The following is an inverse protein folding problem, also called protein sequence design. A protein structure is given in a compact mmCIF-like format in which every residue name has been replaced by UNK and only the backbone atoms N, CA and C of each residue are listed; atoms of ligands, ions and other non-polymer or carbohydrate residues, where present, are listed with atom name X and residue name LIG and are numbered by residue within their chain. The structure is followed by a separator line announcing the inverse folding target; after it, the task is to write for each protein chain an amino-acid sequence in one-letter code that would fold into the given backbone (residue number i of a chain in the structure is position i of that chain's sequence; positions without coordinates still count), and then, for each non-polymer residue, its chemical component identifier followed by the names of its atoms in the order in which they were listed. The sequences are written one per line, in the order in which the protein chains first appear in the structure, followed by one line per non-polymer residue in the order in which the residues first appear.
data_IF_766654088167
#
_entry.id   IF_766654088167
#
_cell.length_a   1.000
_cell.length_b   1.000
_cell.length_c   1.000
_cell.angle_alpha   90.00
_cell.angle_beta   90.00
_cell.angle_gamma   90.00
#
_symmetry.space_group_name_H-M   'P 1'
#
loop_
_entity.id
_entity.type
_entity.pdbx_description
1 polymer ?
#
# COMPACT_ATOMS: atom_id res chain seq x y z
N UNK A 1 1.11 -10.28 12.92
CA UNK A 1 1.90 -9.78 12.71
C UNK A 1 2.38 -8.57 11.98
N UNK A 2 3.58 -8.41 12.46
CA UNK A 2 4.48 -7.42 12.40
C UNK A 2 5.12 -6.11 10.79
N UNK A 3 4.36 -5.53 10.27
CA UNK A 3 4.22 -4.25 9.23
C UNK A 3 5.22 -3.26 9.85
N UNK A 4 6.46 -2.83 8.79
CA UNK A 4 7.41 -1.68 9.04
C UNK A 4 7.41 -0.75 8.01
N UNK A 5 6.96 0.26 7.86
CA UNK A 5 7.75 1.30 6.92
C UNK A 5 7.74 2.78 7.63
N UNK A 6 9.27 2.64 7.85
CA UNK A 6 9.81 3.86 8.53
C UNK A 6 9.43 5.53 7.74
N UNK A 7 10.07 5.21 6.60
CA UNK A 7 9.94 6.52 5.91
C UNK A 7 8.83 6.28 4.85
N UNK A 8 7.97 6.29 5.40
CA UNK A 8 6.21 6.20 4.00
C UNK A 8 5.91 7.71 3.30
N UNK A 9 6.12 7.37 1.92
CA UNK A 9 5.89 8.74 1.13
C UNK A 9 5.09 9.48 1.27
N UNK A 10 4.53 10.55 0.24
CA UNK A 10 3.42 11.01 0.53
C UNK A 10 2.46 10.18 0.09
N UNK A 11 2.00 9.83 -0.79
CA UNK A 11 1.76 8.79 -1.61
C UNK A 11 1.13 7.23 -1.01
N UNK A 12 2.00 7.13 0.23
CA UNK A 12 1.63 6.27 0.89
C UNK A 12 0.84 6.53 1.78
N UNK A 13 0.86 7.61 2.55
CA UNK A 13 0.13 8.27 3.91
C UNK A 13 -0.92 8.34 3.05
N UNK A 14 -1.28 9.21 1.99
CA UNK A 14 -2.62 8.87 1.55
C UNK A 14 -3.35 8.01 1.35
N UNK A 15 -2.63 6.98 0.93
CA UNK A 15 -3.30 5.88 0.64
C UNK A 15 -4.05 4.84 1.65
N UNK A 16 -3.40 5.12 2.83
CA UNK A 16 -3.00 4.86 3.85
C UNK A 16 -4.44 5.34 4.88
N UNK A 17 -4.65 6.75 4.97
CA UNK A 17 -5.82 7.55 5.28
C UNK A 17 -6.88 7.29 4.86
N UNK A 18 -6.63 7.02 3.05
CA UNK A 18 -8.36 6.84 2.38
C UNK A 18 -8.65 5.43 2.37
N UNK A 19 -7.66 3.98 2.50
CA UNK A 19 -8.18 3.18 1.76
C UNK A 19 -7.54 1.76 2.60
N UNK A 20 -6.53 2.67 3.43
CA UNK A 20 -6.39 1.48 4.87
C UNK A 20 -5.12 1.15 4.43
N UNK A 21 -4.46 1.14 2.87
CA UNK A 21 -3.47 0.30 2.29
C UNK A 21 -2.22 1.00 2.78
N UNK A 22 -1.74 -0.37 3.20
CA UNK A 22 -0.29 -0.36 4.39
C UNK A 22 0.70 -1.49 3.42
N UNK A 23 2.04 -0.90 3.87
CA UNK A 23 2.75 -1.57 2.79
C UNK A 23 3.23 -3.46 3.64
N UNK A 24 2.79 -3.98 3.59
CA UNK A 24 3.31 -5.26 3.90
C UNK A 24 3.43 -5.96 3.20
N UNK A 25 4.67 -6.17 2.44
CA UNK A 25 5.65 -7.01 1.83
C UNK A 25 6.69 -5.86 0.78
N UNK A 26 7.58 -5.64 1.34
CA UNK A 26 8.89 -5.42 -0.11
C UNK A 26 9.71 -6.42 -0.10
N UNK A 27 10.50 -6.56 -1.39
CA UNK A 27 12.15 -6.87 -1.78
C UNK A 27 12.63 -5.91 -2.51
N UNK A 28 13.57 -6.26 -3.71
CA UNK A 28 13.94 -5.74 -3.84
C UNK A 28 13.36 -5.65 -5.95
N UNK A 29 12.70 -6.71 -5.77
CA UNK A 29 11.15 -6.61 -7.23
C UNK A 29 10.00 -6.15 -6.89
N UNK A 30 9.31 -6.30 -5.82
CA UNK A 30 7.90 -6.18 -5.59
C UNK A 30 7.96 -5.02 -4.17
N UNK A 31 6.64 -4.50 -4.35
CA UNK A 31 5.92 -3.59 -3.42
C UNK A 31 4.66 -4.61 -3.63
N UNK A 32 4.12 -5.00 -2.30
CA UNK A 32 2.85 -5.19 -1.96
C UNK A 32 2.02 -4.61 -1.07
N UNK A 33 0.84 -3.77 -1.13
CA UNK A 33 0.34 -3.32 -0.18
C UNK A 33 -1.49 -4.03 -0.21
N UNK A 34 -1.93 -3.65 0.93
CA UNK A 34 -3.23 -4.33 1.34
C UNK A 34 -3.96 -3.15 2.83
N UNK A 35 -5.14 -2.81 2.48
CA UNK A 35 -5.92 -2.10 4.12
C UNK A 35 -5.83 -3.67 4.87
N UNK A 36 -5.36 -2.78 5.84
CA UNK A 36 -5.25 -3.24 7.32
C UNK A 36 -6.43 -2.45 8.20
N UNK A 37 -7.50 -3.41 9.06
CA UNK A 37 -8.22 -2.61 9.85
C UNK A 37 -7.46 -2.43 11.37
N UNK A 38 -7.25 -1.27 11.59
CA UNK A 38 -6.39 -0.80 13.08
C UNK A 38 -7.57 0.43 13.28
N UNK A 39 -7.06 0.44 14.37
CA UNK A 39 -7.77 2.07 15.89
C UNK A 39 -7.18 3.32 14.78
N UNK A 40 -7.74 4.35 14.98
CA UNK A 40 -7.34 5.21 14.23
C UNK A 40 -6.61 5.54 13.17
N UNK A 41 -7.14 4.89 11.77
CA UNK A 41 -6.68 5.14 10.45
C UNK A 41 -6.06 6.63 10.04
N UNK A 42 -6.17 8.08 10.71
CA UNK A 42 -6.15 8.84 10.03
C UNK A 42 -4.69 9.66 10.54
N UNK A 43 -3.85 8.61 11.48
CA UNK A 43 -2.22 8.60 11.55
C UNK A 43 -1.20 7.76 10.75
N UNK A 44 -0.34 7.92 9.72
CA UNK A 44 0.20 6.85 9.62
C UNK A 44 0.97 6.33 10.50
N UNK A 45 1.60 4.82 10.77
CA UNK A 45 2.09 4.12 12.01
C UNK A 45 3.31 3.83 11.02
N UNK A 46 4.50 4.08 11.40
CA UNK A 46 6.06 3.80 11.32
C UNK A 46 5.80 2.38 11.44
N UNK A 47 5.00 1.83 12.20
CA UNK A 47 4.92 0.36 12.59
C UNK A 47 3.71 -0.05 12.73
N UNK A 48 3.05 -1.30 12.27
CA UNK A 48 1.57 -1.71 12.84
C UNK A 48 2.47 -3.66 13.28
N UNK A 49 1.47 -3.90 14.23
CA UNK A 49 0.85 -5.11 14.60
C UNK A 49 -0.51 -5.29 14.54
N UNK A 50 -0.87 -6.44 13.38
CA UNK A 50 -2.01 -6.80 13.01
C UNK A 50 -2.22 -8.58 13.15
N UNK A 51 -3.72 -8.68 13.65
CA UNK A 51 -3.97 -9.87 13.47
C UNK A 51 -3.89 -10.62 12.12
N UNK A 52 -4.32 -11.55 11.11
CA UNK A 52 -4.21 -12.23 10.52
C UNK A 52 -5.36 -11.55 9.57
N UNK A 53 -6.67 -11.71 9.90
CA UNK A 53 -8.02 -11.41 9.90
C UNK A 53 -8.28 -9.83 9.80
N UNK A 54 -7.58 -9.14 10.17
CA UNK A 54 -7.39 -7.29 10.12
C UNK A 54 -6.67 -7.05 8.79
N UNK A 55 -6.16 -7.94 7.76
CA UNK A 55 -5.61 -7.75 6.64
C UNK A 55 -6.53 -8.19 5.59
N UNK A 56 -6.86 -7.18 4.96
CA UNK A 56 -7.98 -7.47 3.77
C UNK A 56 -6.92 -8.65 1.86
N UNK A 57 -6.82 -9.67 2.61
CA UNK A 57 -5.71 -10.64 1.95
C UNK A 57 -6.06 -10.35 0.25
N UNK A 58 -7.47 -10.14 -0.26
CA UNK A 58 -7.98 -10.57 -1.54
C UNK A 58 -8.08 -9.20 -1.89
N UNK A 59 -7.97 -8.30 -1.27
CA UNK A 59 -7.76 -7.00 -1.84
C UNK A 59 -6.10 -5.95 -1.65
N UNK A 60 -5.70 -6.64 -2.71
CA UNK A 60 -4.08 -5.95 -2.91
C UNK A 60 -3.87 -5.62 -4.34
N UNK A 61 -2.55 -4.65 -3.74
CA UNK A 61 -1.97 -3.94 -4.69
C UNK A 61 -0.54 -3.90 -4.54
N UNK A 62 -0.25 -4.55 -6.24
CA UNK A 62 1.42 -5.18 -6.34
C UNK A 62 2.17 -4.42 -7.64
N UNK A 63 3.01 -3.66 -7.05
CA UNK A 63 4.16 -2.98 -8.05
C UNK A 63 5.09 -3.64 -8.29
N UNK A 64 5.44 -4.60 -9.60
CA UNK A 64 6.67 -5.22 -10.07
C UNK A 64 7.28 -4.32 -10.87
N UNK A 65 8.37 -3.84 -9.99
CA UNK A 65 9.99 -3.04 -10.24
C UNK A 65 10.53 -3.68 -11.68
N UNK A 66 10.57 -4.93 -11.90
CA UNK A 66 11.19 -5.51 -12.60
C UNK A 66 10.46 -5.34 -14.09
N UNK A 67 8.86 -5.59 -14.05
CA UNK A 67 8.00 -6.08 -15.50
C UNK A 67 7.34 -4.19 -15.23
N UNK A 68 7.90 -3.48 -14.33
CA UNK A 68 7.17 -1.63 -14.11
C UNK A 68 5.66 -2.08 -14.36
N UNK A 69 5.07 -3.26 -14.08
CA UNK A 69 3.61 -3.26 -13.93
C UNK A 69 2.99 -3.12 -12.37
N UNK A 70 1.68 -3.01 -12.56
CA UNK A 70 0.86 -2.98 -11.00
C UNK A 70 -0.55 -3.82 -11.13
N UNK A 71 -0.32 -4.71 -10.57
CA UNK A 71 -1.45 -5.91 -10.47
C UNK A 71 -2.51 -5.14 -9.24
N UNK A 72 -3.65 -4.87 -9.77
CA UNK A 72 -4.65 -4.31 -8.57
C UNK A 72 -5.53 -5.49 -8.45
N UNK A 73 -6.14 -6.06 -7.06
CA UNK A 73 -7.22 -6.90 -7.11
C UNK A 73 -7.81 -5.66 -5.79
N UNK A 74 -9.03 -5.23 -6.63
CA UNK A 74 -9.64 -4.77 -5.92
C UNK A 74 -10.33 -3.38 -6.73
N UNK A 75 -11.66 -3.04 -5.99
CA UNK A 75 -12.19 -1.74 -6.87
C UNK A 75 -11.62 -0.42 -5.93
N UNK A 76 -11.09 0.41 -6.80
CA UNK A 76 -10.50 1.69 -6.64
C UNK A 76 -11.38 2.84 -7.72
N UNK A 77 -11.60 4.04 -6.83
CA UNK A 77 -12.20 4.99 -7.40
C UNK A 77 -11.74 5.92 -8.26
N UNK A 78 -11.35 6.79 -9.00
CA UNK A 78 -10.81 7.69 -9.72
C UNK A 78 -9.51 8.10 -9.13
N UNK A 79 -9.61 8.72 -7.76
CA UNK A 79 -8.81 9.20 -6.65
C UNK A 79 -7.98 8.24 -6.57
N UNK A 80 -8.13 7.32 -5.71
CA UNK A 80 -7.44 5.52 -5.76
C UNK A 80 -6.54 5.51 -6.92
N UNK A 81 -6.69 5.03 -7.84
CA UNK A 81 -6.18 4.81 -9.66
C UNK A 81 -5.22 6.30 -9.20
N UNK A 82 -5.22 7.43 -9.68
CA UNK A 82 -4.41 8.70 -9.65
C UNK A 82 -3.28 8.04 -8.50
N UNK A 83 -3.74 8.23 -7.25
CA UNK A 83 -2.55 7.84 -6.04
C UNK A 83 -1.74 6.49 -6.46
N UNK A 84 -2.63 5.47 -7.05
CA UNK A 84 -1.34 4.29 -7.91
C UNK A 84 -0.52 4.67 -8.77
N UNK A 85 -1.01 5.92 -9.54
CA UNK A 85 0.17 6.32 -10.39
C UNK A 85 1.21 7.17 -10.14
N UNK A 86 0.74 8.41 -8.99
CA UNK A 86 1.48 8.85 -7.77
C UNK A 86 2.51 7.91 -7.49
N UNK A 87 2.55 6.57 -7.41
CA UNK A 87 2.94 6.00 -6.36
C UNK A 87 4.09 4.83 -7.46
N UNK A 88 3.82 4.89 -8.66
CA UNK A 88 4.38 4.39 -9.92
C UNK A 88 5.71 5.35 -10.16
N UNK A 89 5.24 6.80 -10.01
CA UNK A 89 6.27 7.89 -10.19
C UNK A 89 7.21 7.51 -9.51
N UNK A 90 7.33 7.46 -8.02
CA UNK A 90 7.70 7.63 -7.24
C UNK A 90 8.95 6.10 -7.11
N UNK A 91 8.11 5.50 -7.19
CA UNK A 91 8.61 4.26 -7.77
C UNK A 91 9.71 4.35 -9.04
N UNK A 92 9.81 5.15 -9.74
CA UNK A 92 10.81 5.84 -10.92
C UNK A 92 10.20 4.62 -12.33
N UNK A 93 8.61 4.15 -12.24
CA UNK A 93 8.07 3.43 -13.39
C UNK A 93 7.96 4.61 -14.62
N UNK A 94 8.36 3.89 -16.02
CA UNK A 94 8.49 4.52 -17.09
C UNK A 94 6.93 4.69 -17.83
#
# INVERSE_FOLDING_TARGET
MKYINENPTKTEKILFERYGLYLIYKDEELYKYAPIHIDNQYVYPSSVEVENDMVEWEHVILFDIFTETVTIHGNYDSIGITLIHERMKELNFN
#
